data_IF_063517126839
#
_entry.id   IF_063517126839
#
_cell.length_a   1.000
_cell.length_b   1.000
_cell.length_c   1.000
_cell.angle_alpha   90.00
_cell.angle_beta   90.00
_cell.angle_gamma   90.00
#
_symmetry.space_group_name_H-M   'P 1'
#
loop_
_entity.id
_entity.type
_entity.pdbx_description
1 polymer ?
#
# COMPACT_ATOMS: atom_id res chain seq x y z
N UNK A 1 14.39 16.00 -3.84
CA UNK A 1 14.50 15.42 -2.60
C UNK A 1 14.41 14.08 -2.54
N UNK A 2 13.67 12.97 -3.23
CA UNK A 2 13.50 11.65 -2.85
C UNK A 2 14.50 11.35 -3.52
N UNK A 3 14.94 11.24 -4.65
CA UNK A 3 16.50 10.57 -5.43
C UNK A 3 17.40 11.13 -4.86
N UNK A 4 17.53 11.80 -3.94
CA UNK A 4 18.78 12.54 -3.34
C UNK A 4 18.75 11.49 -2.25
N UNK A 5 17.80 11.40 -1.26
CA UNK A 5 17.71 10.46 -0.33
C UNK A 5 17.35 9.08 -0.71
N UNK A 6 17.29 9.13 -1.73
CA UNK A 6 17.20 7.65 -2.37
C UNK A 6 18.85 6.69 -2.76
N UNK A 7 19.89 7.71 -3.27
CA UNK A 7 21.13 7.54 -3.24
C UNK A 7 21.85 7.70 -2.38
N UNK A 8 21.59 8.66 -1.04
CA UNK A 8 22.18 8.95 0.38
C UNK A 8 22.13 7.15 0.74
N UNK A 9 20.76 7.29 0.62
CA UNK A 9 20.30 5.58 1.59
C UNK A 9 20.94 4.05 1.17
N UNK A 10 20.74 4.36 0.09
CA UNK A 10 21.39 3.15 -0.83
C UNK A 10 23.26 3.16 -0.96
N UNK A 11 23.32 4.37 -0.80
CA UNK A 11 25.16 4.49 -0.76
C UNK A 11 25.65 4.29 0.79
N UNK A 12 25.15 4.17 1.87
CA UNK A 12 24.58 4.25 3.39
C UNK A 12 24.75 2.43 3.44
N UNK A 13 23.77 1.49 2.94
CA UNK A 13 23.40 0.46 2.83
C UNK A 13 24.19 -0.21 2.31
N UNK A 14 24.83 0.44 0.76
CA UNK A 14 26.34 -0.71 0.36
C UNK A 14 27.48 -0.52 0.78
N UNK A 15 27.47 0.82 1.91
CA UNK A 15 28.65 1.01 2.67
C UNK A 15 28.46 -0.63 3.80
N UNK A 16 27.37 -0.59 4.76
CA UNK A 16 27.23 -1.33 5.95
C UNK A 16 27.20 -2.66 5.34
N UNK A 17 26.47 -3.44 4.26
CA UNK A 17 26.37 -4.75 3.79
C UNK A 17 27.28 -5.44 2.61
N UNK A 18 28.43 -4.37 2.05
CA UNK A 18 28.84 -4.72 1.04
C UNK A 18 30.51 -5.14 1.68
N UNK A 19 31.08 -4.54 2.20
CA UNK A 19 32.52 -4.90 3.19
C UNK A 19 32.53 -6.19 3.94
N UNK A 20 31.96 -6.21 4.55
CA UNK A 20 31.46 -7.12 5.80
C UNK A 20 30.37 -7.46 5.57
N UNK A 21 29.93 -8.55 4.74
CA UNK A 21 28.56 -8.64 4.74
C UNK A 21 28.30 -10.14 5.46
N UNK A 22 28.55 -10.74 5.61
CA UNK A 22 28.34 -11.69 6.41
C UNK A 22 28.42 -11.17 8.25
N UNK A 23 29.17 -10.15 8.76
CA UNK A 23 29.37 -9.82 10.34
C UNK A 23 28.29 -8.96 10.44
N UNK A 24 28.15 -8.15 9.50
CA UNK A 24 26.84 -6.88 9.22
C UNK A 24 25.64 -7.46 9.59
N UNK A 25 25.61 -8.64 8.52
CA UNK A 25 23.80 -9.22 8.39
C UNK A 25 24.39 -9.63 10.13
N UNK A 26 25.03 -10.53 10.18
CA UNK A 26 24.59 -10.79 12.02
C UNK A 26 23.88 -9.76 12.99
N UNK A 27 24.74 -8.72 12.84
CA UNK A 27 24.65 -7.90 13.82
C UNK A 27 22.94 -7.02 13.20
N UNK A 28 23.27 -6.64 12.49
CA UNK A 28 22.48 -5.34 11.72
C UNK A 28 21.25 -5.95 10.45
N UNK A 29 21.41 -7.01 10.66
CA UNK A 29 20.24 -7.91 10.18
C UNK A 29 18.52 -7.67 10.33
N UNK A 30 18.69 -7.81 11.57
CA UNK A 30 17.52 -7.37 12.59
C UNK A 30 17.18 -5.94 12.35
N UNK A 31 18.28 -5.60 13.17
CA UNK A 31 17.53 -3.53 13.04
C UNK A 31 17.39 -3.45 11.44
N UNK A 32 17.85 -4.04 10.58
CA UNK A 32 17.48 -3.58 9.17
C UNK A 32 16.50 -3.91 8.43
N UNK A 33 15.95 -5.22 8.99
CA UNK A 33 14.77 -5.85 8.58
C UNK A 33 13.41 -4.95 9.40
N UNK A 34 13.71 -4.72 10.58
CA UNK A 34 13.17 -3.95 11.73
C UNK A 34 12.33 -2.57 10.56
N UNK A 35 13.90 -2.04 10.42
CA UNK A 35 13.45 -0.14 9.58
C UNK A 35 12.66 -0.21 8.37
N UNK A 36 12.90 -1.40 7.16
CA UNK A 36 12.45 -1.81 6.26
C UNK A 36 10.88 -1.52 6.30
N UNK A 37 10.82 -2.93 7.03
CA UNK A 37 9.08 -3.38 7.04
C UNK A 37 8.24 -2.32 7.82
N UNK A 38 9.01 -1.82 8.64
CA UNK A 38 8.53 -0.62 9.59
C UNK A 38 7.75 0.31 8.61
N UNK A 39 9.01 0.74 7.63
CA UNK A 39 8.45 2.11 6.92
C UNK A 39 7.42 1.57 5.83
N UNK A 40 7.80 0.01 5.76
CA UNK A 40 6.65 -0.35 4.73
C UNK A 40 5.44 -0.40 5.34
N UNK A 41 5.40 -0.83 6.46
CA UNK A 41 4.30 -1.35 7.01
C UNK A 41 2.78 0.42 6.98
N UNK A 42 4.21 1.51 8.04
CA UNK A 42 3.76 3.10 7.73
C UNK A 42 2.82 3.53 6.62
N UNK A 43 3.66 2.95 5.98
CA UNK A 43 3.16 3.41 3.88
C UNK A 43 1.82 2.74 3.59
N UNK A 44 1.90 1.40 4.09
CA UNK A 44 0.77 0.98 3.93
C UNK A 44 -0.35 1.56 4.76
N UNK A 45 -0.41 1.67 6.20
CA UNK A 45 -1.09 2.34 6.61
C UNK A 45 -1.45 3.30 6.28
N UNK A 46 -0.79 4.47 6.07
CA UNK A 46 -1.09 6.29 5.86
C UNK A 46 -1.79 6.06 4.36
N UNK A 47 -1.30 5.33 3.84
CA UNK A 47 -1.57 5.11 2.08
C UNK A 47 -3.34 4.22 2.02
N UNK A 48 -2.97 2.83 2.07
CA UNK A 48 -4.10 2.00 2.21
C UNK A 48 -5.04 2.24 3.19
N UNK A 49 -4.53 3.18 4.34
CA UNK A 49 -6.25 2.92 5.27
C UNK A 49 -7.03 3.58 5.56
N UNK A 50 -6.18 4.83 4.62
CA UNK A 50 -7.14 6.13 4.44
C UNK A 50 -8.75 5.88 3.35
N UNK A 51 -8.49 5.07 2.15
CA UNK A 51 -9.34 4.53 1.35
C UNK A 51 -9.91 3.43 1.44
N UNK A 52 -9.90 2.41 2.84
CA UNK A 52 -10.61 1.11 2.80
C UNK A 52 -12.01 1.35 3.49
N UNK A 53 -12.73 0.67 2.63
CA UNK A 53 -13.83 0.36 3.00
C UNK A 53 -14.24 -0.25 4.55
N UNK A 54 -13.34 -0.59 5.13
CA UNK A 54 -13.57 -1.43 6.15
C UNK A 54 -13.09 -0.61 7.34
N UNK A 55 -12.16 0.78 7.25
CA UNK A 55 -12.00 1.82 8.45
C UNK A 55 -13.02 2.59 8.82
N UNK A 56 -13.04 2.35 9.66
CA UNK A 56 -14.29 3.50 10.38
C UNK A 56 -13.35 5.06 10.97
N UNK A 57 -14.14 5.85 11.01
CA UNK A 57 -13.83 7.63 11.15
C UNK A 57 -12.81 6.70 13.01
N UNK A 58 -13.79 6.61 13.65
CA UNK A 58 -12.62 5.98 14.88
C UNK A 58 -11.77 5.38 14.88
N UNK A 59 -11.36 4.66 14.38
CA UNK A 59 -10.44 3.15 13.77
C UNK A 59 -8.99 4.47 12.97
N UNK A 60 -9.37 5.50 12.30
CA UNK A 60 -8.63 6.47 11.69
C UNK A 60 -8.00 7.29 12.94
N UNK A 61 -8.63 7.74 13.62
CA UNK A 61 -8.45 8.72 14.59
C UNK A 61 -7.58 8.11 15.86
N UNK A 62 -7.90 6.81 16.05
CA UNK A 62 -6.83 6.03 16.88
C UNK A 62 -5.90 5.67 16.19
N UNK A 63 -5.57 5.19 15.06
CA UNK A 63 -4.46 5.06 14.41
C UNK A 63 -3.50 6.71 14.79
N UNK A 64 -3.73 7.87 14.10
CA UNK A 64 -3.21 8.65 14.02
C UNK A 64 -2.22 9.22 15.05
N UNK A 65 -3.54 9.04 16.41
CA UNK A 65 -3.27 9.66 17.58
C UNK A 65 -1.88 8.69 18.04
N UNK A 66 -2.21 7.51 17.91
CA UNK A 66 -0.97 6.13 18.18
C UNK A 66 0.13 6.18 17.62
N UNK A 67 -0.22 7.39 16.04
CA UNK A 67 1.04 6.22 14.61
C UNK A 67 2.32 5.69 15.58
N UNK A 68 2.94 6.89 16.22
CA UNK A 68 4.03 7.16 17.12
C UNK A 68 4.63 5.49 17.98
N UNK A 69 3.36 5.34 18.67
CA UNK A 69 3.69 4.10 19.50
C UNK A 69 3.38 2.55 18.53
N UNK A 70 2.00 2.65 17.88
CA UNK A 70 2.56 1.40 16.70
C UNK A 70 3.67 1.66 16.01
N UNK A 71 4.35 2.43 15.50
CA UNK A 71 5.48 2.23 15.02
C UNK A 71 6.42 1.72 15.72
N UNK A 72 6.94 2.50 16.94
CA UNK A 72 7.64 1.77 18.09
C UNK A 72 7.36 0.22 17.87
N UNK A 73 6.36 -0.01 18.04
CA UNK A 73 5.67 -1.44 18.59
C UNK A 73 6.25 -2.27 17.40
N UNK A 74 5.65 -1.98 16.12
CA UNK A 74 5.70 -2.73 14.51
C UNK A 74 7.54 -2.67 14.70
N UNK A 75 8.39 -1.58 14.43
CA UNK A 75 9.64 -1.81 14.84
C UNK A 75 10.50 -2.79 15.70
N UNK A 76 10.00 -2.58 16.64
CA UNK A 76 10.81 -3.89 18.03
C UNK A 76 10.17 -5.19 17.33
N UNK A 77 9.06 -5.95 16.97
CA UNK A 77 8.71 -6.89 16.56
C UNK A 77 9.61 -7.33 15.07
N UNK A 78 9.39 -6.38 14.17
CA UNK A 78 9.90 -6.93 13.19
C UNK A 78 11.49 -6.81 13.32
N UNK A 79 12.22 -6.14 14.29
CA UNK A 79 13.69 -6.32 14.51
C UNK A 79 13.78 -7.43 14.84
N UNK A 80 13.25 -7.74 15.91
CA UNK A 80 13.34 -9.47 17.12
C UNK A 80 12.94 -10.83 16.07
N UNK A 81 12.10 -10.85 15.06
CA UNK A 81 11.77 -11.62 13.82
C UNK A 81 12.77 -11.46 12.89
N UNK A 82 13.32 -10.81 12.37
CA UNK A 82 14.31 -10.09 11.74
C UNK A 82 15.45 -11.24 12.53
N UNK A 83 15.76 -10.79 13.97
CA UNK A 83 17.40 -10.83 14.51
C UNK A 83 16.84 -12.75 14.42
N UNK A 84 15.97 -13.60 14.69
CA UNK A 84 15.39 -14.85 14.63
C UNK A 84 15.73 -15.13 13.12
N UNK A 85 15.51 -14.68 13.00
CA UNK A 85 15.61 -15.03 10.90
C UNK A 85 17.79 -15.46 10.45
N UNK A 86 17.68 -14.33 10.82
CA UNK A 86 19.00 -14.09 10.97
C UNK A 86 19.67 -16.03 11.69
N UNK A 87 20.01 -15.80 12.81
CA UNK A 87 19.84 -16.80 13.85
C UNK A 87 19.93 -17.69 13.41
N UNK A 88 18.79 -18.02 12.82
CA UNK A 88 18.10 -19.41 11.78
C UNK A 88 19.32 -19.51 10.40
N UNK A 89 19.51 -18.98 10.02
CA UNK A 89 20.46 -18.80 8.85
C UNK A 89 19.38 -18.31 7.55
N UNK A 90 18.40 -18.00 8.00
CA UNK A 90 17.55 -17.40 6.98
C UNK A 90 17.59 -16.38 6.31
N UNK A 91 17.56 -15.92 4.96
CA UNK A 91 17.67 -14.94 4.13
C UNK A 91 16.43 -14.13 4.58
N UNK A 92 17.09 -13.20 5.65
CA UNK A 92 16.09 -11.82 5.88
C UNK A 92 15.81 -10.54 4.56
N UNK A 93 16.47 -10.80 3.60
CA UNK A 93 16.85 -9.93 2.50
C UNK A 93 15.47 -10.10 1.61
N UNK A 94 14.82 -11.62 1.13
CA UNK A 94 14.22 -12.18 1.11
C UNK A 94 12.64 -12.08 1.69
N UNK A 95 12.64 -11.56 2.83
CA UNK A 95 11.22 -11.45 3.16
C UNK A 95 11.18 -9.92 2.77
N UNK A 96 12.14 -8.81 2.97
CA UNK A 96 12.25 -7.44 3.19
C UNK A 96 11.59 -7.34 1.65
N UNK A 97 12.47 -7.46 0.84
CA UNK A 97 12.02 -7.24 -1.21
C UNK A 97 10.40 -8.02 -0.73
N UNK A 98 9.80 -8.82 -0.57
CA UNK A 98 8.45 -9.93 -0.94
C UNK A 98 7.81 -8.93 -0.51
N UNK A 99 7.76 -8.57 0.86
CA UNK A 99 6.97 -7.08 1.72
C UNK A 99 6.90 -5.88 0.62
N UNK A 100 8.11 -5.75 0.80
CA UNK A 100 8.12 -4.13 -0.53
C UNK A 100 7.86 -4.21 -1.74
N UNK A 101 7.89 -5.76 -2.76
CA UNK A 101 7.00 -5.82 -3.50
C UNK A 101 5.34 -6.18 -3.51
N UNK A 102 5.04 -6.51 -2.57
CA UNK A 102 3.55 -6.54 -2.39
C UNK A 102 3.23 -5.22 -1.58
N UNK A 103 3.86 -4.39 -0.82
CA UNK A 103 3.61 -2.55 -0.73
C UNK A 103 3.30 -2.00 -1.71
N UNK A 104 4.09 -2.08 -2.70
CA UNK A 104 4.43 -1.71 -4.29
C UNK A 104 3.02 -1.99 -4.99
N UNK A 105 3.05 -3.07 -4.98
CA UNK A 105 1.56 -4.40 -5.68
C UNK A 105 0.54 -3.30 -4.94
N UNK A 106 -0.05 -3.40 -4.00
CA UNK A 106 -1.10 -3.32 -3.39
C UNK A 106 -1.09 -1.27 -3.41
N UNK A 107 -0.18 -0.55 -3.60
CA UNK A 107 -0.23 0.79 -4.09
C UNK A 107 -0.60 1.11 -5.65
N UNK A 108 0.08 0.10 -6.27
CA UNK A 108 -0.30 0.43 -7.62
C UNK A 108 -1.38 -0.11 -8.33
N UNK A 109 -2.28 -0.99 -7.48
CA UNK A 109 -3.49 -1.68 -7.32
C UNK A 109 -4.76 -0.70 -7.39
N UNK A 110 -4.10 -0.41 -6.34
CA UNK A 110 -4.98 0.94 -5.39
C UNK A 110 -4.97 2.26 -6.20
N UNK A 111 -4.15 2.79 -7.05
CA UNK A 111 -4.16 3.86 -7.72
C UNK A 111 -4.69 3.14 -9.67
N UNK A 112 -4.19 1.96 -10.06
CA UNK A 112 -5.42 1.72 -11.23
C UNK A 112 -6.89 1.26 -11.53
N UNK A 113 -6.91 1.07 -10.24
CA UNK A 113 -8.90 0.68 -10.19
C UNK A 113 -9.20 2.02 -9.64
N UNK A 114 -8.62 3.04 -9.07
CA UNK A 114 -9.70 4.29 -8.81
C UNK A 114 -9.76 4.93 -10.53
N UNK A 115 -8.24 5.04 -10.97
CA UNK A 115 -8.29 6.22 -12.13
C UNK A 115 -8.68 5.28 -12.97
N UNK A 116 -8.59 4.08 -13.49
CA UNK A 116 -9.67 3.15 -14.89
C UNK A 116 -10.82 2.77 -14.50
N UNK A 117 -10.81 2.38 -13.33
CA UNK A 117 -12.32 1.68 -12.75
C UNK A 117 -13.21 2.80 -12.08
N UNK A 118 -12.58 3.43 -11.01
CA UNK A 118 -13.48 4.57 -10.24
C UNK A 118 -14.00 5.06 -11.02
N UNK A 119 -13.47 6.12 -12.18
CA UNK A 119 -13.81 7.38 -12.91
C UNK A 119 -14.87 6.99 -13.97
N UNK A 120 -14.79 5.90 -14.82
CA UNK A 120 -15.62 5.16 -15.48
C UNK A 120 -17.45 4.80 -14.64
N UNK A 121 -16.98 4.46 -13.43
CA UNK A 121 -18.19 4.30 -12.17
C UNK A 121 -18.51 5.21 -12.16
N UNK A 122 -17.83 6.25 -11.66
CA UNK A 122 -18.42 7.58 -10.88
C UNK A 122 -19.50 8.09 -12.00
N UNK A 123 -18.63 8.27 -13.22
CA UNK A 123 -19.46 9.17 -14.13
C UNK A 123 -21.11 8.17 -14.68
N UNK A 124 -20.93 7.06 -14.94
CA UNK A 124 -22.24 6.03 -14.93
C UNK A 124 -23.24 6.65 -13.70
N UNK A 125 -22.65 6.61 -12.57
CA UNK A 125 -23.24 6.44 -11.35
C UNK A 125 -24.26 8.10 -11.43
N UNK A 126 -23.33 8.87 -11.33
CA UNK A 126 -23.68 10.51 -12.16
C UNK A 126 -24.31 10.59 -12.83
N UNK A 127 -24.12 9.89 -14.24
CA UNK A 127 -25.55 10.28 -15.06
C UNK A 127 -26.66 9.81 -14.85
N UNK A 128 -26.44 8.23 -14.11
CA UNK A 128 -27.66 7.73 -13.64
C UNK A 128 -28.79 8.31 -12.39
N UNK A 129 -28.01 9.17 -11.68
CA UNK A 129 -28.49 9.96 -10.59
C UNK A 129 -28.86 11.54 -11.66
N UNK A 130 -28.59 11.96 -12.14
CA UNK A 130 -28.94 13.02 -13.16
C UNK A 130 -30.28 12.88 -13.82
N UNK A 131 -30.15 11.61 -14.12
CA UNK A 131 -31.26 11.00 -15.22
C UNK A 131 -32.46 10.92 -14.00
N UNK A 132 -32.06 10.18 -13.15
CA UNK A 132 -33.51 10.07 -12.56
C UNK A 132 -34.35 11.36 -11.48
N UNK A 133 -32.67 11.94 -10.80
CA UNK A 133 -32.89 12.83 -9.97
C UNK A 133 -33.49 14.48 -10.32
N UNK A 134 -32.65 14.69 -11.35
CA UNK A 134 -33.11 15.88 -12.29
C UNK A 134 -33.18 15.54 -13.56
N UNK A 135 -34.33 14.75 -13.50
CA UNK A 135 -35.58 14.63 -14.96
C UNK A 135 -34.62 14.66 -16.48
N UNK A 136 -33.71 14.72 -16.21
CA UNK A 136 -32.59 15.13 -17.44
C UNK A 136 -32.26 16.62 -17.49
N UNK A 137 -32.60 17.97 -16.75
CA UNK A 137 -32.61 18.95 -16.68
C UNK A 137 -31.40 19.38 -16.42
N UNK A 138 -30.62 20.39 -17.44
CA UNK A 138 -29.24 20.69 -17.83
C UNK A 138 -29.09 21.22 -16.48
N UNK A 139 -29.74 22.43 -15.92
CA UNK A 139 -29.52 22.89 -14.31
C UNK A 139 -30.17 22.59 -13.46
N UNK A 140 -29.58 20.72 -13.18
CA UNK A 140 -29.99 20.09 -11.97
C UNK A 140 -28.64 20.40 -10.86
N UNK A 141 -28.23 20.76 -10.10
CA UNK A 141 -27.07 21.01 -9.12
C UNK A 141 -26.86 19.44 -8.78
N UNK A 142 -25.98 18.69 -9.15
CA UNK A 142 -25.57 17.57 -8.34
C UNK A 142 -24.69 17.70 -7.46
N UNK A 143 -25.62 18.19 -6.02
CA UNK A 143 -25.33 18.47 -4.66
C UNK A 143 -24.81 17.03 -4.12
N UNK A 144 -25.30 15.97 -4.67
CA UNK A 144 -24.96 14.50 -3.87
C UNK A 144 -23.24 14.41 -4.24
N UNK A 145 -22.59 14.51 -5.11
CA UNK A 145 -21.40 14.32 -5.50
C UNK A 145 -19.94 15.10 -4.33
N UNK A 146 -20.97 16.01 -3.68
CA UNK A 146 -19.99 16.66 -2.31
C UNK A 146 -19.95 15.74 -1.30
N UNK A 147 -20.71 14.84 -1.21
CA UNK A 147 -20.40 13.42 -0.21
C UNK A 147 -19.98 12.39 -1.08
N UNK A 148 -18.67 11.82 -0.28
CA UNK A 148 -18.07 10.86 -0.78
C UNK A 148 -18.61 9.64 -1.23
N UNK A 149 -18.76 9.62 -2.38
CA UNK A 149 -19.63 8.24 -3.30
C UNK A 149 -18.69 7.22 -3.00
N UNK A 150 -19.65 6.38 -2.58
CA UNK A 150 -19.35 5.12 -2.12
C UNK A 150 -19.56 4.63 -3.82
N UNK A 151 -18.64 4.34 -4.39
CA UNK A 151 -18.56 3.91 -5.70
C UNK A 151 -19.14 2.14 -5.62
N UNK A 152 -20.12 1.61 -6.29
CA UNK A 152 -20.87 0.31 -6.17
C UNK A 152 -19.30 -0.65 -5.76
N UNK A 153 -19.08 -1.32 -4.65
CA UNK A 153 -18.33 -1.91 -4.60
C UNK A 153 -18.20 -3.25 -5.18
N UNK A 154 -19.45 -3.80 -5.45
CA UNK A 154 -19.51 -5.29 -6.44
C UNK A 154 -18.89 -5.03 -7.81
N UNK A 155 -18.70 -3.68 -8.14
CA UNK A 155 -18.24 -3.32 -9.84
C UNK A 155 -16.38 -3.07 -9.34
N UNK A 156 -15.85 -2.51 -8.57
CA UNK A 156 -14.59 -3.03 -8.08
C UNK A 156 -14.33 -4.28 -7.75
N UNK A 157 -14.90 -4.98 -6.79
CA UNK A 157 -14.56 -6.41 -6.93
C UNK A 157 -14.51 -7.01 -8.06
N UNK A 158 -15.14 -6.37 -8.95
CA UNK A 158 -15.39 -7.57 -10.45
C UNK A 158 -14.12 -7.27 -11.12
N UNK A 159 -13.83 -6.14 -10.97
CA UNK A 159 -13.06 -5.50 -11.77
C UNK A 159 -11.51 -5.89 -11.67
N UNK A 160 -11.92 -5.61 -10.12
CA UNK A 160 -10.55 -6.74 -9.59
C UNK A 160 -9.79 -7.70 -9.87
N UNK A 161 -11.54 -8.88 -9.63
CA UNK A 161 -11.12 -10.19 -10.05
C UNK A 161 -10.73 -10.62 -11.54
N UNK A 162 -11.56 -9.34 -12.77
CA UNK A 162 -11.20 -9.72 -13.93
C UNK A 162 -9.78 -9.44 -14.21
N UNK A 163 -9.15 -8.50 -13.80
CA UNK A 163 -7.63 -8.31 -13.78
C UNK A 163 -6.97 -8.88 -13.14
N UNK A 164 -7.05 -9.73 -12.11
CA UNK A 164 -6.40 -10.70 -11.62
C UNK A 164 -6.53 -11.90 -12.44
N UNK A 165 -7.33 -12.39 -12.69
CA UNK A 165 -7.44 -13.82 -14.05
C UNK A 165 -6.45 -13.06 -15.03
N UNK A 166 -6.95 -11.70 -15.22
CA UNK A 166 -6.11 -11.28 -17.02
C UNK A 166 -4.22 -11.54 -16.56
N UNK A 167 -4.02 -11.29 -15.58
CA UNK A 167 -2.51 -11.11 -15.09
C UNK A 167 -2.05 -12.50 -14.82
N UNK A 168 -3.00 -13.42 -14.12
CA UNK A 168 -2.63 -15.06 -14.36
C UNK A 168 -2.42 -15.30 -15.45
N UNK A 169 -3.63 -15.33 -15.97
CA UNK A 169 -3.47 -16.24 -17.92
C UNK A 169 -2.19 -15.42 -18.66
N UNK A 170 -1.65 -14.39 -18.18
CA UNK A 170 -1.03 -13.54 -19.34
C UNK A 170 0.43 -14.13 -19.11
N UNK A 171 0.95 -14.52 -20.30
CA UNK A 171 2.32 -15.27 -20.17
C UNK A 171 3.17 -14.40 -20.24
N UNK A 172 2.72 -13.27 -20.54
CA UNK A 172 4.26 -12.19 -20.39
C UNK A 172 4.14 -11.15 -19.17
N UNK A 173 3.42 -11.45 -18.52
CA UNK A 173 2.81 -11.33 -16.81
C UNK A 173 3.80 -12.46 -15.85
N UNK A 174 3.55 -13.18 -16.53
CA UNK A 174 4.65 -14.45 -15.53
C UNK A 174 6.22 -14.67 -16.04
N UNK A 175 6.49 -13.95 -16.83
CA UNK A 175 7.86 -13.66 -17.25
C UNK A 175 8.81 -12.76 -16.57
#
# INVERSE_FOLDING_TARGET
>A
IAFVTGMVVQFICRLLFTFRFKNSVKILGGVFCGASLSAITYFLVIKGAKGASFMTRENLEFIQNNISSIMWSVFAFFTVLGQIMVLLNKNVFRLIILAGTFALAFSFAGNDLVNFVGVPLAALDSYNHWAVAGDGDPSYLMGYLNDPNKAVTFWLFLSGLIMCITLWVSKKARQ
#
